data_IF_154537528261
#
_entry.id   IF_154537528261
#
_cell.length_a   1.000
_cell.length_b   1.000
_cell.length_c   1.000
_cell.angle_alpha   90.00
_cell.angle_beta   90.00
_cell.angle_gamma   90.00
#
_symmetry.space_group_name_H-M   'P 1'
#
loop_
_entity.id
_entity.type
_entity.pdbx_description
1 polymer ?
#
# COMPACT_ATOMS: atom_id res chain seq x y z
N UNK A 1 13.51 2.10 -12.20
CA UNK A 1 12.54 1.27 -12.16
C UNK A 1 12.96 0.18 -11.83
N UNK A 2 12.52 -0.37 -10.76
CA UNK A 2 12.78 -1.82 -10.45
C UNK A 2 11.63 -2.62 -9.47
N UNK A 3 11.19 -3.85 -10.00
CA UNK A 3 10.25 -4.69 -9.36
C UNK A 3 10.47 -6.12 -8.75
N UNK A 4 10.87 -6.29 -7.66
CA UNK A 4 11.03 -7.59 -6.79
C UNK A 4 10.23 -8.39 -6.22
N UNK A 5 10.56 -9.71 -6.16
CA UNK A 5 10.05 -10.64 -5.74
C UNK A 5 10.43 -11.33 -4.48
N UNK A 6 9.81 -11.20 -3.42
CA UNK A 6 10.52 -12.37 -2.83
C UNK A 6 9.41 -12.89 -1.64
N UNK A 7 9.94 -13.76 -0.96
CA UNK A 7 8.93 -15.09 0.36
C UNK A 7 9.31 -14.52 1.56
N UNK A 8 8.56 -13.92 2.52
CA UNK A 8 8.86 -14.08 3.41
C UNK A 8 7.60 -14.40 4.41
N UNK A 9 7.83 -14.26 5.77
CA UNK A 9 7.43 -14.99 7.04
C UNK A 9 5.92 -13.90 7.22
N UNK A 10 4.82 -14.45 7.66
CA UNK A 10 3.82 -13.30 7.93
C UNK A 10 3.93 -13.45 10.05
N UNK A 11 5.15 -13.38 10.00
CA UNK A 11 5.30 -13.70 11.67
C UNK A 11 6.34 -12.76 11.98
N UNK A 12 6.03 -12.44 13.50
CA UNK A 12 6.71 -10.98 14.63
C UNK A 12 6.69 -11.89 15.55
N UNK A 13 7.36 -13.17 15.69
CA UNK A 13 7.41 -13.99 17.19
C UNK A 13 8.74 -13.75 17.36
N UNK A 14 9.65 -13.81 17.00
CA UNK A 14 11.06 -13.72 17.12
C UNK A 14 11.50 -12.73 15.97
N UNK A 15 12.93 -12.46 16.44
CA UNK A 15 13.55 -11.18 15.88
C UNK A 15 14.04 -11.85 14.63
N UNK A 16 14.42 -12.79 13.53
CA UNK A 16 14.53 -13.47 12.59
C UNK A 16 13.40 -13.67 11.66
N UNK A 17 11.88 -13.67 12.36
CA UNK A 17 10.83 -13.37 11.82
C UNK A 17 10.46 -11.97 11.27
N UNK A 18 10.62 -11.59 12.47
CA UNK A 18 10.24 -9.87 12.53
C UNK A 18 11.31 -8.96 11.25
N UNK A 19 12.92 -9.41 11.05
CA UNK A 19 13.62 -8.81 10.15
C UNK A 19 13.19 -9.22 8.73
N UNK A 20 12.77 -10.91 8.66
CA UNK A 20 12.82 -11.21 7.47
C UNK A 20 11.49 -10.58 6.44
N UNK A 21 10.57 -9.88 6.75
CA UNK A 21 9.55 -8.76 6.40
C UNK A 21 10.08 -7.70 6.54
N UNK A 22 10.24 -6.92 7.37
CA UNK A 22 10.69 -5.22 8.07
C UNK A 22 11.79 -4.86 6.96
N UNK A 23 12.62 -5.93 7.41
CA UNK A 23 13.84 -5.41 6.42
C UNK A 23 14.28 -5.12 4.90
N UNK A 24 13.26 -6.22 4.46
CA UNK A 24 13.11 -6.10 3.14
C UNK A 24 12.12 -5.06 2.65
N UNK A 25 10.89 -4.50 3.32
CA UNK A 25 10.78 -3.21 2.79
C UNK A 25 11.78 -1.65 3.26
N UNK A 26 12.81 -1.53 4.10
CA UNK A 26 14.01 -1.27 3.93
C UNK A 26 14.83 -1.24 2.92
N UNK A 27 15.19 -2.39 2.66
CA UNK A 27 16.03 -2.91 1.89
C UNK A 27 15.54 -2.01 0.14
N UNK A 28 14.24 -2.35 -0.12
CA UNK A 28 13.61 -2.05 -1.02
C UNK A 28 13.76 -0.48 -1.51
N UNK A 29 13.42 -0.11 -0.58
CA UNK A 29 13.84 1.72 -0.55
C UNK A 29 14.88 2.16 -0.24
N UNK A 30 15.83 1.66 0.52
CA UNK A 30 17.19 2.18 0.15
C UNK A 30 18.28 1.50 -1.16
N UNK A 31 17.81 0.21 -1.02
CA UNK A 31 18.83 -0.05 -2.30
C UNK A 31 18.45 -0.11 -3.53
N UNK A 32 17.32 -0.29 -3.56
CA UNK A 32 16.32 0.07 -4.98
C UNK A 32 15.64 0.93 -5.77
N UNK A 33 14.72 1.17 -4.45
CA UNK A 33 14.09 2.23 -4.82
C UNK A 33 15.02 3.72 -5.03
N UNK A 34 16.24 4.03 -4.42
CA UNK A 34 17.01 4.80 -4.57
C UNK A 34 16.29 5.77 -3.34
N UNK A 35 15.57 5.32 -2.34
CA UNK A 35 15.33 6.36 -1.34
C UNK A 35 16.68 6.85 -0.35
N UNK A 36 16.85 7.95 0.08
CA UNK A 36 17.72 8.20 1.05
C UNK A 36 17.04 8.16 2.52
N UNK A 37 17.65 7.15 3.41
CA UNK A 37 17.44 7.47 5.26
C UNK A 37 18.03 8.42 5.71
N UNK A 38 16.62 9.14 6.61
CA UNK A 38 17.32 10.14 7.40
C UNK A 38 18.10 9.92 8.94
N UNK A 39 18.72 11.31 9.12
CA UNK A 39 19.73 10.54 10.59
C UNK A 39 18.57 11.18 11.52
N UNK A 40 17.10 10.99 11.45
CA UNK A 40 16.80 11.10 12.48
C UNK A 40 17.05 9.99 14.00
N UNK A 41 17.27 10.27 15.19
CA UNK A 41 17.59 10.01 16.51
C UNK A 41 16.40 8.95 16.65
N UNK A 42 16.26 7.58 17.31
CA UNK A 42 16.13 6.21 17.15
C UNK A 42 15.18 5.58 16.19
N UNK A 43 15.94 5.46 14.88
CA UNK A 43 15.46 5.21 14.18
C UNK A 43 16.19 3.31 14.15
N UNK A 44 15.09 2.97 12.98
CA UNK A 44 15.84 1.24 13.51
C UNK A 44 17.13 1.33 12.39
N UNK A 45 18.10 0.32 13.20
CA UNK A 45 19.28 -0.01 13.21
C UNK A 45 19.47 -1.35 12.70
N UNK A 46 19.23 -1.85 11.59
CA UNK A 46 19.00 -3.65 11.23
C UNK A 46 20.07 -4.17 11.35
N UNK A 47 21.01 -3.84 11.95
CA UNK A 47 22.26 -4.72 12.53
C UNK A 47 22.08 -5.31 14.04
N UNK A 48 21.69 -4.35 14.29
CA UNK A 48 21.42 -4.16 16.17
C UNK A 48 19.68 -4.57 16.77
N UNK A 49 19.17 -4.75 15.69
CA UNK A 49 17.81 -5.24 16.76
C UNK A 49 18.25 -6.56 17.03
N UNK A 50 17.35 -6.83 18.45
CA UNK A 50 17.74 -7.66 19.26
C UNK A 50 15.97 -8.23 20.14
N UNK A 51 15.11 -7.56 19.74
CA UNK A 51 13.61 -7.48 20.03
C UNK A 51 12.87 -7.48 19.19
N UNK A 52 11.87 -8.21 19.05
CA UNK A 52 10.53 -7.81 18.04
C UNK A 52 9.80 -6.59 18.38
N UNK A 53 9.00 -5.89 18.33
CA UNK A 53 7.89 -4.64 18.98
C UNK A 53 6.69 -5.92 20.07
N UNK A 54 6.71 -5.14 21.00
CA UNK A 54 5.83 -5.78 21.77
C UNK A 54 4.14 -5.32 21.07
N UNK A 55 2.85 -5.96 21.08
CA UNK A 55 1.56 -5.65 20.63
C UNK A 55 1.49 -3.94 20.99
N UNK A 56 0.93 -3.22 19.93
CA UNK A 56 0.88 -1.77 19.54
C UNK A 56 1.99 -1.08 19.84
N UNK A 57 3.70 -1.68 19.95
CA UNK A 57 4.59 -1.08 20.03
C UNK A 57 5.29 -1.15 17.91
N UNK A 58 5.92 -0.19 17.93
CA UNK A 58 6.50 0.13 16.42
C UNK A 58 7.75 0.48 16.64
N UNK A 59 9.09 -0.01 15.33
CA UNK A 59 9.68 0.55 15.49
C UNK A 59 9.69 1.09 14.11
N UNK A 60 11.04 2.54 14.04
CA UNK A 60 10.46 2.93 12.70
C UNK A 60 11.72 3.43 11.85
N UNK A 61 11.66 3.48 10.74
CA UNK A 61 12.39 4.77 9.50
C UNK A 61 11.66 5.92 9.18
N UNK A 62 12.65 6.74 8.65
CA UNK A 62 11.94 8.06 8.03
C UNK A 62 12.98 8.16 6.72
N UNK A 63 12.04 7.92 5.52
CA UNK A 63 12.84 8.07 4.20
C UNK A 63 12.59 9.45 3.75
N UNK A 64 13.76 9.86 2.62
CA UNK A 64 13.31 11.23 1.89
C UNK A 64 13.56 10.91 0.37
N UNK A 65 12.59 10.83 -0.54
CA UNK A 65 12.99 10.59 -1.81
C UNK A 65 14.03 11.84 -2.39
N UNK A 66 14.48 10.79 -3.53
CA UNK A 66 15.09 11.57 -4.00
C UNK A 66 15.07 12.23 -6.14
N UNK A 67 14.11 12.24 -5.94
CA UNK A 67 13.41 12.79 -7.34
C UNK A 67 13.89 14.08 -7.90
N UNK A 68 14.18 14.99 -7.23
CA UNK A 68 14.47 16.41 -7.68
C UNK A 68 13.68 17.28 -7.52
N UNK A 69 11.95 16.56 -6.82
CA UNK A 69 10.71 17.68 -7.08
C UNK A 69 10.59 17.80 -5.31
N UNK A 70 9.93 18.60 -5.40
CA UNK A 70 9.43 19.51 -3.55
C UNK A 70 9.69 18.49 -2.69
N UNK A 71 10.57 18.32 -1.37
CA UNK A 71 10.61 17.15 -0.95
C UNK A 71 9.56 16.70 0.00
N UNK A 72 9.84 15.36 0.23
CA UNK A 72 8.30 15.21 1.68
C UNK A 72 9.23 13.90 2.38
N UNK A 73 8.94 13.67 3.23
CA UNK A 73 9.47 12.48 4.11
C UNK A 73 7.90 11.25 4.33
N UNK A 74 8.69 9.59 4.15
CA UNK A 74 7.68 9.03 4.58
C UNK A 74 8.96 8.43 5.85
N UNK A 75 7.58 7.86 6.56
CA UNK A 75 7.63 7.42 7.90
C UNK A 75 7.05 6.53 7.88
N UNK A 76 7.70 4.99 7.57
CA UNK A 76 7.27 3.75 8.13
C UNK A 76 7.99 3.27 9.12
N UNK A 77 6.37 2.75 9.66
CA UNK A 77 6.92 1.48 11.11
C UNK A 77 6.72 0.63 11.03
N UNK A 78 6.80 -0.33 11.52
CA UNK A 78 6.90 -1.78 11.56
C UNK A 78 6.72 -2.67 12.96
N UNK A 79 5.51 -3.13 13.17
CA UNK A 79 5.34 -3.82 14.69
C UNK A 79 4.27 -4.66 14.69
N UNK A 80 3.88 -4.89 15.78
CA UNK A 80 2.47 -5.68 15.86
C UNK A 80 0.89 -4.54 16.40
N UNK A 81 -0.32 -4.68 15.93
CA UNK A 81 -1.33 -4.10 16.29
C UNK A 81 -1.93 -4.87 17.61
N UNK A 82 -2.49 -3.20 18.21
CA UNK A 82 -3.17 -3.72 19.81
C UNK A 82 -3.85 -4.71 19.84
N UNK A 83 -3.54 -5.41 21.36
CA UNK A 83 -4.06 -6.53 21.38
C UNK A 83 -3.50 -8.03 20.59
N UNK A 84 -2.60 -8.03 19.68
CA UNK A 84 -2.06 -9.62 19.16
C UNK A 84 -0.51 -9.39 19.27
N UNK A 85 -0.15 -10.71 19.52
CA UNK A 85 0.81 -11.03 19.56
C UNK A 85 1.46 -11.81 18.44
N UNK A 86 2.73 -10.80 17.52
CA UNK A 86 3.33 -11.75 16.19
C UNK A 86 2.63 -11.63 15.18
N UNK A 87 1.38 -10.71 15.05
CA UNK A 87 0.56 -10.02 13.44
C UNK A 87 1.33 -8.95 12.97
N UNK A 88 2.77 -9.22 11.94
CA UNK A 88 2.82 -7.80 11.66
C UNK A 88 1.99 -6.40 10.61
N UNK A 89 2.38 -5.70 11.37
CA UNK A 89 1.40 -4.27 10.96
C UNK A 89 2.30 -3.05 10.73
N UNK A 90 2.37 -2.63 9.22
CA UNK A 90 2.68 -1.70 8.68
C UNK A 90 2.10 -0.08 9.26
N UNK A 91 2.69 0.83 9.46
CA UNK A 91 2.04 2.04 9.59
C UNK A 91 2.39 2.55 8.47
N UNK A 92 2.06 3.61 8.39
CA UNK A 92 2.72 4.89 7.14
C UNK A 92 1.99 6.41 7.18
N UNK A 93 3.14 7.08 7.31
CA UNK A 93 3.06 8.63 7.41
C UNK A 93 3.79 9.36 6.74
N UNK A 94 2.96 10.64 6.01
CA UNK A 94 3.47 11.33 5.21
C UNK A 94 3.54 12.86 5.50
N UNK A 95 5.00 13.52 5.71
CA UNK A 95 4.39 15.09 5.69
C UNK A 95 6.03 15.94 5.30
N UNK A 96 6.35 17.09 5.55
CA UNK A 96 7.34 18.13 4.87
C UNK A 96 8.61 18.34 5.66
N UNK A 97 8.76 18.17 7.02
CA UNK A 97 9.39 17.83 8.03
C UNK A 97 9.79 16.87 9.01
N UNK A 98 10.57 16.57 9.20
CA UNK A 98 11.17 15.83 10.53
C UNK A 98 11.93 16.64 11.13
N UNK A 99 11.81 16.19 12.53
CA UNK A 99 12.15 16.91 13.85
C UNK A 99 13.98 16.38 14.68
N UNK A 100 13.98 15.79 13.29
CA UNK A 100 15.06 14.74 13.86
C UNK A 100 15.43 13.66 14.65
N UNK A 101 14.47 13.58 15.76
CA UNK A 101 14.04 12.69 16.92
C UNK A 101 12.94 11.97 16.70
N UNK A 102 12.37 11.58 15.10
CA UNK A 102 11.85 10.18 14.64
C UNK A 102 10.01 10.85 14.42
N UNK A 103 9.88 12.08 14.46
CA UNK A 103 8.86 12.59 14.46
C UNK A 103 8.75 13.54 13.16
N UNK A 104 7.53 13.33 12.58
CA UNK A 104 7.59 14.21 10.78
C UNK A 104 6.16 15.52 11.59
N UNK A 105 6.48 16.45 11.38
CA UNK A 105 5.85 17.70 12.05
C UNK A 105 5.18 18.74 10.52
N UNK A 106 4.08 19.68 11.05
CA UNK A 106 4.15 20.74 9.86
C UNK A 106 2.98 19.99 9.53
N UNK A 107 2.70 20.20 8.51
CA UNK A 107 1.57 19.53 7.54
C UNK A 107 1.79 17.95 7.28
N UNK A 108 0.98 17.01 7.93
CA UNK A 108 1.15 15.48 7.68
C UNK A 108 -0.15 14.98 7.11
N UNK A 109 -0.28 13.57 6.73
CA UNK A 109 -1.16 12.49 6.45
C UNK A 109 -0.34 11.59 7.16
N UNK A 110 -1.59 10.26 8.00
CA UNK A 110 -1.38 9.51 8.58
C UNK A 110 -1.10 10.12 10.37
N UNK A 111 -0.81 8.72 10.76
CA UNK A 111 -0.36 7.44 10.55
C UNK A 111 -1.21 6.94 10.35
N UNK A 112 -1.64 5.90 9.21
CA UNK A 112 -2.01 5.04 8.44
C UNK A 112 -1.97 3.12 9.03
N UNK A 113 -2.43 2.69 9.57
CA UNK A 113 -2.05 1.57 10.13
C UNK A 113 -3.21 0.73 8.95
N UNK A 114 -2.26 -0.56 8.26
CA UNK A 114 -2.61 -1.66 7.42
C UNK A 114 -3.67 -2.09 7.96
N UNK A 115 -2.96 -3.24 9.36
CA UNK A 115 -3.85 -3.94 9.14
C UNK A 115 -4.35 -4.10 11.35
N UNK A 116 -5.48 -4.28 11.58
CA UNK A 116 -5.97 -4.20 12.70
C UNK A 116 -6.23 -5.62 12.98
N UNK A 117 -6.05 -6.87 12.42
CA UNK A 117 -6.89 -8.32 12.39
C UNK A 117 -5.80 -8.83 13.35
N UNK A 118 -6.38 -9.85 13.91
CA UNK A 118 -5.65 -11.20 15.12
C UNK A 118 -5.99 -12.21 13.77
N UNK A 119 -4.31 -12.80 13.59
CA UNK A 119 -4.08 -14.05 12.59
C UNK A 119 -3.49 -14.90 13.41
N UNK A 120 -3.28 -16.36 13.12
CA UNK A 120 -2.19 -17.24 13.66
C UNK A 120 -1.48 -16.81 12.59
N UNK A 121 -0.25 -16.54 13.44
CA UNK A 121 0.97 -16.28 12.33
C UNK A 121 1.64 -17.54 12.07
N UNK A 122 2.42 -17.49 10.33
CA UNK A 122 2.72 -18.82 9.75
C UNK A 122 4.64 -18.62 10.06
N UNK A 123 5.38 -19.49 10.74
CA UNK A 123 6.93 -19.63 10.87
C UNK A 123 7.42 -20.34 9.91
N UNK A 124 6.25 -21.09 8.90
CA UNK A 124 7.14 -22.60 8.36
C UNK A 124 6.87 -22.20 6.72
N UNK A 125 5.96 -21.83 6.01
CA UNK A 125 5.47 -21.19 5.02
C UNK A 125 5.50 -19.86 4.74
N UNK A 126 6.58 -19.05 4.37
CA UNK A 126 6.80 -17.75 3.72
C UNK A 126 5.81 -17.65 2.53
N UNK A 127 5.10 -16.74 2.54
CA UNK A 127 4.48 -16.08 1.34
C UNK A 127 4.69 -14.85 0.08
N UNK A 128 4.57 -14.68 -0.78
CA UNK A 128 4.52 -13.99 -2.01
C UNK A 128 4.61 -12.60 -1.89
N UNK A 129 5.90 -12.23 -1.80
CA UNK A 129 5.82 -10.25 -1.47
C UNK A 129 6.12 -9.58 -2.57
N UNK A 130 5.69 -8.64 -2.44
CA UNK A 130 5.99 -8.00 -4.55
C UNK A 130 5.97 -6.41 -3.60
N UNK A 131 7.02 -5.77 -4.53
CA UNK A 131 7.80 -4.71 -4.07
C UNK A 131 8.43 -4.32 -5.50
N UNK A 132 7.49 -2.26 -5.47
CA UNK A 132 8.02 -2.29 -6.64
C UNK A 132 8.19 -0.36 -6.63
N UNK A 133 8.97 -0.24 -7.11
CA UNK A 133 9.42 1.59 -7.54
C UNK A 133 10.67 2.33 -7.29
N UNK A 134 10.32 3.37 -7.93
CA UNK A 134 11.69 4.27 -7.96
C UNK A 134 12.13 5.61 -7.18
N UNK A 135 12.55 6.06 -7.93
CA UNK A 135 12.66 7.90 -6.62
C UNK A 135 11.43 8.62 -6.59
N UNK A 136 10.60 8.50 -7.26
CA UNK A 136 9.18 8.70 -7.27
C UNK A 136 8.06 8.21 -6.50
N UNK A 137 7.92 6.91 -6.81
CA UNK A 137 7.33 6.50 -6.38
C UNK A 137 7.44 4.72 -5.51
N UNK A 138 6.86 4.16 -4.47
CA UNK A 138 7.08 2.73 -3.94
C UNK A 138 5.58 2.43 -3.86
N UNK A 139 5.58 0.88 -3.74
CA UNK A 139 4.64 0.11 -3.36
C UNK A 139 4.85 -1.03 -3.29
N UNK A 140 3.81 -1.74 -2.49
CA UNK A 140 4.31 -3.06 -1.90
C UNK A 140 2.84 -3.54 -1.89
N UNK A 141 2.91 -4.92 -1.69
CA UNK A 141 2.04 -6.01 -1.71
C UNK A 141 2.40 -7.08 -0.75
N UNK A 142 2.47 -7.18 0.67
CA UNK A 142 2.83 -8.15 1.54
C UNK A 142 1.74 -9.14 1.57
N UNK A 143 2.18 -10.45 1.99
CA UNK A 143 1.90 -11.81 1.69
C UNK A 143 0.86 -12.51 0.84
N UNK A 144 0.54 -11.75 0.02
CA UNK A 144 -0.56 -12.08 -1.28
C UNK A 144 -1.24 -12.92 -1.39
N UNK A 145 -0.40 -14.72 -1.15
CA UNK A 145 -1.34 -15.79 -0.69
C UNK A 145 -1.23 -16.40 0.05
N UNK A 146 -1.43 -15.95 1.39
CA UNK A 146 -1.69 -16.28 2.63
C UNK A 146 -2.99 -16.52 2.86
N UNK A 147 -3.53 -17.33 3.47
CA UNK A 147 -4.73 -18.23 3.63
C UNK A 147 -5.00 -17.29 4.82
N UNK A 148 -4.51 -16.60 5.29
CA UNK A 148 -5.33 -15.90 6.88
C UNK A 148 -5.12 -14.29 6.25
N UNK A 149 -5.22 -13.54 7.27
CA UNK A 149 -5.68 -12.22 7.27
C UNK A 149 -4.46 -10.93 7.15
N UNK A 150 -3.48 -11.66 6.80
CA UNK A 150 -1.86 -11.13 6.82
C UNK A 150 -1.44 -10.08 5.87
N UNK A 151 -2.94 -10.12 4.40
CA UNK A 151 -2.15 -9.16 3.35
C UNK A 151 -2.35 -8.11 3.83
N UNK A 152 -1.46 -7.29 3.11
CA UNK A 152 -1.47 -5.63 3.21
C UNK A 152 -0.62 -5.07 1.76
N UNK A 153 -1.27 -3.90 1.76
CA UNK A 153 -0.67 -3.02 0.99
C UNK A 153 -0.35 -1.58 1.41
N UNK A 154 0.87 -1.09 0.87
CA UNK A 154 1.07 0.45 1.32
C UNK A 154 1.88 1.02 -0.55
N UNK A 155 1.37 1.94 -0.50
CA UNK A 155 2.11 2.34 -1.39
C UNK A 155 1.95 4.10 -1.59
N UNK A 156 2.96 4.75 -2.33
CA UNK A 156 2.78 6.40 -2.47
C UNK A 156 3.34 6.41 -3.78
N UNK A 157 2.38 7.94 -4.53
CA UNK A 157 2.96 8.09 -5.67
C UNK A 157 2.67 9.40 -5.31
N UNK A 158 4.10 10.20 -6.78
CA UNK A 158 3.64 11.78 -6.93
C UNK A 158 2.49 11.76 -7.86
N UNK A 159 2.35 13.46 -7.83
CA UNK A 159 1.41 13.96 -8.53
C UNK A 159 1.91 13.43 -10.05
N UNK A 160 0.96 13.17 -11.15
CA UNK A 160 1.05 12.73 -12.27
C UNK A 160 0.49 14.32 -13.59
N UNK A 161 1.28 14.45 -14.45
CA UNK A 161 0.66 15.23 -16.10
C UNK A 161 -0.18 14.36 -16.74
N UNK A 162 -0.71 15.53 -17.71
CA UNK A 162 -1.32 14.44 -18.67
C UNK A 162 -0.44 13.53 -19.62
N UNK A 163 0.75 13.14 -19.23
CA UNK A 163 1.66 12.67 -20.25
C UNK A 163 2.46 11.53 -18.94
N UNK A 164 1.76 11.42 -17.85
CA UNK A 164 2.23 10.50 -16.75
C UNK A 164 3.81 10.63 -16.45
N UNK A 165 4.30 11.81 -16.40
CA UNK A 165 5.59 12.65 -16.04
C UNK A 165 5.00 12.76 -14.58
N UNK A 166 5.94 12.56 -13.69
CA UNK A 166 5.76 13.01 -12.52
C UNK A 166 6.08 14.45 -12.00
N UNK A 167 5.11 15.09 -11.07
CA UNK A 167 5.19 16.27 -11.12
C UNK A 167 5.37 16.66 -9.66
N UNK A 168 5.68 18.14 -9.01
CA UNK A 168 5.86 18.36 -7.28
C UNK A 168 4.87 18.91 -6.50
N UNK A 169 3.50 18.97 -7.16
CA UNK A 169 2.37 19.69 -6.76
C UNK A 169 1.49 18.86 -5.71
N UNK A 170 1.87 17.32 -5.35
CA UNK A 170 1.19 16.77 -4.55
C UNK A 170 1.71 15.16 -4.54
N UNK A 171 1.82 14.46 -3.27
CA UNK A 171 2.08 12.85 -3.02
C UNK A 171 0.36 12.61 -2.17
N UNK A 172 0.54 11.16 -2.98
CA UNK A 172 -0.80 10.46 -2.56
C UNK A 172 -0.15 9.27 -2.09
N UNK A 173 -1.28 8.79 -0.39
CA UNK A 173 -0.81 7.31 0.35
C UNK A 173 -1.78 6.64 -0.03
N UNK A 174 -1.60 5.31 0.02
CA UNK A 174 -2.40 4.40 -0.09
C UNK A 174 -2.10 3.33 1.00
N UNK A 175 -2.82 3.01 1.29
CA UNK A 175 -2.86 2.01 2.97
C UNK A 175 -3.94 0.71 2.68
N UNK A 176 -3.51 -0.64 2.57
CA UNK A 176 -4.30 -1.45 2.56
C UNK A 176 -4.39 -2.32 3.46
N UNK A 177 -5.12 -3.34 4.32
CA UNK A 177 -4.90 -4.95 5.23
C UNK A 177 -6.40 -4.99 5.64
N UNK A 178 -6.09 -5.73 6.97
CA UNK A 178 -7.51 -6.32 7.38
C UNK A 178 -7.93 -6.13 8.71
N UNK A 179 -9.39 -5.65 8.31
CA UNK A 179 -9.53 -5.29 10.45
C UNK A 179 -10.30 -7.04 11.01
N UNK A 180 -10.81 -7.39 10.76
CA UNK A 180 -11.22 -8.58 11.76
C UNK A 180 -11.50 -10.04 11.38
N UNK A 181 -12.36 -9.52 9.73
CA UNK A 181 -12.25 -11.28 8.61
C UNK A 181 -12.18 -10.21 7.23
N UNK A 182 -11.71 -11.53 6.38
CA UNK A 182 -11.35 -11.40 4.93
C UNK A 182 -11.99 -10.63 4.17
N UNK A 183 -13.68 -10.23 4.42
CA UNK A 183 -14.44 -8.72 3.49
C UNK A 183 -14.51 -7.64 4.90
N UNK A 184 -13.39 -7.72 5.84
CA UNK A 184 -13.62 -6.19 6.33
C UNK A 184 -11.83 -5.82 6.94
N UNK A 185 -11.95 -4.53 5.49
CA UNK A 185 -10.39 -3.96 5.64
C UNK A 185 -10.16 -2.81 5.72
N UNK A 186 -9.04 -2.79 6.13
CA UNK A 186 -8.54 -0.79 6.20
C UNK A 186 -8.38 -0.11 5.20
N UNK A 187 -8.34 0.54 4.73
CA UNK A 187 -8.09 1.15 3.18
C UNK A 187 -8.41 2.74 3.51
N UNK A 188 -6.91 3.01 3.39
CA UNK A 188 -6.72 4.58 3.43
C UNK A 188 -6.00 5.06 2.21
N UNK A 189 -6.83 6.00 1.64
CA UNK A 189 -6.07 7.16 0.74
C UNK A 189 -5.72 8.70 1.31
N UNK A 190 -4.79 8.76 1.06
CA UNK A 190 -4.77 10.32 1.33
C UNK A 190 -3.68 10.57 0.41
N UNK A 191 -4.00 12.71 0.03
CA UNK A 191 -3.09 13.12 -0.65
C UNK A 191 -2.63 14.59 -0.24
N UNK A 192 -1.80 14.89 -0.03
CA UNK A 192 -0.78 15.21 0.41
C UNK A 192 -0.47 16.77 -0.26
N UNK A 193 -0.96 17.59 -0.22
CA UNK A 193 -0.41 19.13 -1.57
C UNK A 193 0.59 19.86 -0.65
N UNK A 194 1.58 20.29 -1.69
CA UNK A 194 2.32 21.26 -1.36
C UNK A 194 2.15 22.48 -1.50
N UNK A 195 3.08 23.50 -0.46
CA UNK A 195 2.45 24.63 -0.55
C UNK A 195 0.98 25.26 -0.10
N UNK A 196 0.38 24.10 0.01
CA UNK A 196 -1.04 24.80 1.09
C UNK A 196 -0.77 24.38 2.53
N UNK A 197 -1.61 25.33 3.14
CA UNK A 197 -1.71 25.69 4.63
C UNK A 197 -2.72 24.22 4.88
N UNK A 198 -3.33 24.53 4.61
CA UNK A 198 -4.33 23.47 4.42
C UNK A 198 -4.47 22.35 3.72
N UNK A 199 -4.62 21.12 4.39
CA UNK A 199 -4.50 20.40 3.28
C UNK A 199 -6.15 19.53 3.07
N UNK A 200 -6.52 19.67 2.23
CA UNK A 200 -8.08 18.94 2.08
C UNK A 200 -7.63 17.14 2.33
N UNK A 201 -8.04 16.79 3.23
CA UNK A 201 -7.75 15.66 3.09
C UNK A 201 -9.22 14.82 3.06
N UNK A 202 -9.55 14.02 1.72
CA UNK A 202 -9.92 13.13 1.54
C UNK A 202 -9.63 12.27 2.09
N UNK A 203 -10.01 11.62 3.34
CA UNK A 203 -9.74 10.32 3.92
C UNK A 203 -11.10 10.31 3.42
N UNK A 204 -11.09 9.43 2.35
CA UNK A 204 -12.21 8.40 2.49
C UNK A 204 -11.58 7.50 3.57
N UNK A 205 -11.75 7.81 4.88
CA UNK A 205 -11.76 6.80 5.96
C UNK A 205 -13.23 5.48 5.15
N UNK A 206 -12.73 4.84 4.32
CA UNK A 206 -13.38 3.45 4.72
C UNK A 206 -13.59 3.32 5.99
N UNK A 207 -15.04 3.80 6.63
CA UNK A 207 -15.54 3.64 7.43
C UNK A 207 -14.87 2.33 8.56
N UNK A 208 -14.90 2.12 9.99
CA UNK A 208 -15.08 1.23 10.46
C UNK A 208 -16.42 1.11 9.99
N UNK A 209 -16.85 0.39 9.17
CA UNK A 209 -18.11 0.19 8.67
C UNK A 209 -17.95 -0.82 9.90
N UNK A 210 -17.73 -0.97 10.89
CA UNK A 210 -19.11 -2.08 11.77
C UNK A 210 -20.73 -1.88 10.99
N UNK A 211 -20.67 -2.69 9.89
CA UNK A 211 -22.04 -2.87 9.44
C UNK A 211 -22.18 -4.13 8.91
N UNK A 212 -22.39 -4.82 10.05
CA UNK A 212 -23.41 -6.20 10.10
C UNK A 212 -23.84 -6.90 8.80
N UNK A 213 -23.71 -7.97 7.96
CA UNK A 213 -23.74 -8.51 7.13
C UNK A 213 -25.22 -8.63 6.46
N UNK A 214 -25.23 -7.59 5.78
CA UNK A 214 -26.63 -7.00 4.87
C UNK A 214 -26.81 -5.95 4.29
N UNK A 215 -25.83 -4.46 4.37
CA UNK A 215 -25.98 -3.45 3.17
C UNK A 215 -25.81 -3.69 2.23
N UNK A 216 -26.36 -3.21 1.45
CA UNK A 216 -26.05 -3.43 -0.56
C UNK A 216 -25.54 -1.71 -0.77
N UNK A 217 -24.26 -1.89 -0.46
CA UNK A 217 -23.54 -0.81 -0.63
C UNK A 217 -21.95 -0.46 -0.46
N UNK A 218 -21.23 -1.07 -1.63
CA UNK A 218 -20.08 -1.18 -1.40
C UNK A 218 -19.45 0.48 -1.98
N UNK A 219 -18.78 1.24 -0.97
CA UNK A 219 -18.17 2.15 -1.33
C UNK A 219 -16.74 1.42 -1.34
N UNK A 220 -16.04 2.02 -2.48
CA UNK A 220 -14.76 1.55 -2.42
C UNK A 220 -13.93 2.88 -2.02
N UNK A 221 -13.40 3.17 -0.84
CA UNK A 221 -12.37 4.45 -0.27
C UNK A 221 -11.44 5.09 -0.83
N UNK A 222 -10.75 4.23 -2.06
CA UNK A 222 -9.74 4.65 -3.20
C UNK A 222 -10.91 5.34 -4.28
N UNK A 223 -9.92 6.31 -4.58
CA UNK A 223 -10.64 6.97 -5.89
C UNK A 223 -10.64 6.37 -7.20
N UNK A 224 -10.86 4.73 -7.15
CA UNK A 224 -10.89 3.98 -8.19
C UNK A 224 -12.71 4.21 -8.88
N UNK A 225 -12.66 4.38 -10.70
CA UNK A 225 -13.96 3.74 -11.10
C UNK A 225 -14.33 2.36 -10.63
N UNK A 226 -14.97 1.86 -10.48
CA UNK A 226 -15.17 0.67 -10.56
C UNK A 226 -15.60 -0.24 -11.67
N UNK A 227 -14.89 -1.18 -11.95
CA UNK A 227 -14.73 -1.68 -13.06
C UNK A 227 -16.07 -3.47 -13.00
N UNK A 228 -15.92 -3.71 -12.00
CA UNK A 228 -16.81 -4.98 -11.54
C UNK A 228 -17.50 -4.97 -10.70
N UNK A 229 -19.19 -5.42 -10.97
CA UNK A 229 -19.95 -5.87 -10.17
C UNK A 229 -20.49 -7.11 -9.78
N UNK A 230 -19.80 -7.81 -9.21
CA UNK A 230 -19.96 -8.93 -8.95
C UNK A 230 -20.04 -10.06 -10.19
N UNK A 231 -19.47 -10.07 -11.36
CA UNK A 231 -19.25 -10.57 -12.40
C UNK A 231 -18.48 -11.76 -12.29
N UNK A 232 -18.55 -13.20 -12.91
CA UNK A 232 -17.76 -13.83 -13.47
C UNK A 232 -17.72 -14.14 -14.33
N UNK A 233 -18.32 -13.37 -15.28
CA UNK A 233 -17.89 -13.64 -16.90
C UNK A 233 -17.20 -11.85 -17.07
N UNK A 234 -16.23 -12.52 -18.44
CA UNK A 234 -15.36 -11.52 -18.49
C UNK A 234 -16.20 -10.29 -19.29
N UNK A 235 -15.38 -9.24 -18.84
CA UNK A 235 -15.89 -7.64 -19.22
C UNK A 235 -15.07 -7.27 -20.21
N UNK A 236 -13.96 -8.13 -20.56
CA UNK A 236 -13.36 -7.84 -22.11
C UNK A 236 -14.28 -7.17 -23.11
N UNK A 237 -13.31 -6.21 -24.00
CA UNK A 237 -14.18 -5.65 -25.02
C UNK A 237 -13.15 -5.03 -26.27
N UNK A 238 -13.46 -5.97 -27.20
CA UNK A 238 -12.37 -5.86 -28.42
C UNK A 238 -11.48 -6.81 -28.40
N UNK A 239 -11.14 -7.41 -27.43
CA UNK A 239 -9.81 -8.39 -26.70
C UNK A 239 -9.08 -7.30 -25.68
N UNK A 240 -9.98 -6.71 -25.46
CA UNK A 240 -9.11 -5.35 -24.08
C UNK A 240 -9.67 -5.93 -22.77
N UNK A 241 -9.04 -6.35 -21.71
CA UNK A 241 -9.44 -5.77 -20.72
C UNK A 241 -9.48 -5.27 -19.57
N UNK A 242 -10.77 -4.17 -19.08
CA UNK A 242 -10.52 -3.00 -18.78
C UNK A 242 -9.87 -2.80 -17.26
N UNK A 243 -8.72 -2.13 -17.14
CA UNK A 243 -8.37 -1.29 -16.22
C UNK A 243 -8.72 -0.16 -15.24
N UNK A 244 -8.84 0.09 -13.97
CA UNK A 244 -9.44 1.23 -13.60
C UNK A 244 -8.02 1.77 -12.23
N UNK A 245 -6.90 2.69 -12.47
CA UNK A 245 -6.11 3.34 -12.04
C UNK A 245 -7.05 3.32 -10.88
N UNK A 246 -6.33 4.01 -9.67
CA UNK A 246 -6.52 5.12 -8.42
C UNK A 246 -6.62 6.65 -8.73
N UNK A 247 -7.41 7.33 -8.86
CA UNK A 247 -7.05 8.51 -8.67
C UNK A 247 -7.20 9.32 -6.70
N UNK A 248 -5.84 10.43 -7.15
CA UNK A 248 -6.16 11.38 -6.22
C UNK A 248 -6.91 11.92 -6.16
N UNK A 249 -7.36 12.92 -4.80
CA UNK A 249 -8.01 13.48 -4.42
C UNK A 249 -7.66 14.66 -3.82
N UNK A 250 -7.62 16.27 -4.60
CA UNK A 250 -6.92 17.33 -4.29
C UNK A 250 -7.86 18.08 -4.05
N UNK A 251 -9.32 18.07 -3.48
CA UNK A 251 -10.54 18.70 -3.57
C UNK A 251 -11.02 18.54 -5.44
N UNK A 252 -10.58 17.47 -6.04
CA UNK A 252 -11.40 16.86 -7.38
C UNK A 252 -10.07 16.14 -7.72
N UNK A 253 -10.56 15.06 -8.16
CA UNK A 253 -9.68 13.81 -8.73
C UNK A 253 -9.02 14.20 -9.89
N UNK A 254 -7.89 14.47 -9.63
CA UNK A 254 -6.68 14.98 -10.71
C UNK A 254 -6.30 13.41 -11.62
N UNK A 255 -5.27 14.10 -12.52
CA UNK A 255 -4.66 12.50 -12.78
C UNK A 255 -4.45 11.00 -11.96
N UNK A 256 -5.17 10.47 -12.57
CA UNK A 256 -4.79 8.59 -11.94
C UNK A 256 -3.20 8.09 -11.77
N UNK A 257 -2.88 7.60 -10.41
CA UNK A 257 -2.26 6.91 -10.23
C UNK A 257 -2.14 6.03 -11.07
N UNK A 258 -0.45 5.50 -11.08
CA UNK A 258 -0.19 3.97 -11.65
C UNK A 258 0.48 2.80 -10.25
N UNK A 259 0.32 3.17 -9.38
CA UNK A 259 0.52 2.36 -8.11
C UNK A 259 -0.73 1.32 -8.03
N UNK A 260 -1.83 1.24 -7.79
CA UNK A 260 -2.92 0.72 -8.17
C UNK A 260 -4.03 0.77 -8.40
N UNK A 261 -4.51 -0.55 -9.10
CA UNK A 261 -5.91 -0.02 -9.38
C UNK A 261 -7.08 -1.64 -9.35
N UNK A 262 -8.00 -1.37 -10.12
CA UNK A 262 -8.96 -2.70 -10.43
C UNK A 262 -9.19 -3.34 -11.46
N UNK A 263 -9.21 -4.66 -11.65
CA UNK A 263 -9.46 -5.23 -13.15
C UNK A 263 -10.83 -6.16 -12.96
N UNK A 264 -11.41 -6.73 -13.83
CA UNK A 264 -12.19 -7.87 -13.60
C UNK A 264 -11.58 -9.47 -13.18
N UNK A 265 -11.58 -9.90 -12.78
CA UNK A 265 -11.04 -11.01 -11.62
C UNK A 265 -10.86 -12.73 -13.04
N UNK A 266 -12.04 -12.36 -13.49
CA UNK A 266 -12.63 -13.54 -14.87
C UNK A 266 -11.68 -13.34 -15.81
N UNK A 267 -11.09 -11.68 -15.89
CA UNK A 267 -10.11 -11.24 -17.13
C UNK A 267 -8.37 -11.13 -16.85
N UNK A 268 -8.41 -10.86 -15.42
CA UNK A 268 -7.00 -10.88 -14.57
C UNK A 268 -7.05 -12.12 -14.02
N UNK A 269 -6.67 -13.51 -13.99
CA UNK A 269 -6.42 -14.52 -13.40
C UNK A 269 -5.30 -14.12 -12.28
N UNK A 270 -5.31 -15.46 -11.17
CA UNK A 270 -4.43 -15.26 -9.81
C UNK A 270 -3.04 -15.13 -10.34
N UNK A 271 -2.25 -14.23 -9.78
CA UNK A 271 -0.77 -13.61 -9.82
C UNK A 271 -0.22 -14.13 -11.86
N UNK A 272 -1.42 -13.22 -12.61
CA UNK A 272 -0.97 -12.92 -13.93
C UNK A 272 -0.24 -11.27 -14.00
N UNK A 273 0.62 -11.79 -14.71
CA UNK A 273 1.61 -10.22 -15.12
C UNK A 273 0.96 -9.83 -16.02
N UNK A 274 0.55 -8.85 -16.44
CA UNK A 274 0.07 -8.26 -17.89
C UNK A 274 0.67 -7.12 -18.01
N UNK A 275 0.53 -6.28 -18.96
CA UNK A 275 1.32 -5.27 -19.60
C UNK A 275 -0.09 -4.39 -20.05
N UNK A 276 0.06 -2.80 -19.86
CA UNK A 276 -1.31 -1.79 -20.35
C UNK A 276 -0.77 -0.58 -20.41
N UNK A 277 -0.77 0.29 -21.16
CA UNK A 277 -0.68 1.59 -21.66
C UNK A 277 -0.94 2.76 -21.30
N UNK A 278 -0.17 3.31 -19.78
CA UNK A 278 -1.32 4.34 -18.91
C UNK A 278 -0.55 5.78 -19.57
N UNK A 279 -1.22 7.05 -19.80
CA UNK A 279 -0.44 8.33 -20.38
C UNK A 279 0.84 8.16 -21.57
N UNK A 280 0.25 7.02 -22.08
CA UNK A 280 1.17 6.52 -23.69
C UNK A 280 2.60 5.77 -22.86
N UNK A 281 2.89 5.44 -21.70
CA UNK A 281 3.80 4.75 -21.00
C UNK A 281 3.02 3.42 -20.70
N UNK A 282 4.20 2.11 -21.17
CA UNK A 282 3.44 0.82 -20.94
C UNK A 282 3.84 0.58 -19.27
N UNK A 283 3.26 -0.09 -18.46
CA UNK A 283 3.41 -0.50 -17.45
C UNK A 283 3.16 -2.21 -17.36
N UNK A 284 3.68 -2.61 -16.09
CA UNK A 284 3.70 -4.27 -16.10
C UNK A 284 2.63 -4.26 -14.80
N UNK A 285 1.51 -4.80 -14.84
CA UNK A 285 0.88 -5.05 -13.97
C UNK A 285 0.92 -6.29 -13.07
N UNK A 286 0.68 -6.64 -12.00
CA UNK A 286 0.30 -8.13 -11.29
C UNK A 286 -0.95 -7.81 -11.05
N UNK A 287 -1.83 -8.66 -11.17
CA UNK A 287 -2.98 -9.10 -10.86
C UNK A 287 -3.38 -10.08 -9.28
N UNK A 288 -3.92 -9.32 -8.45
CA UNK A 288 -4.24 -10.93 -7.50
C UNK A 288 -5.92 -10.42 -6.81
N UNK A 289 -6.19 -11.72 -7.11
CA UNK A 289 -7.85 -12.34 -6.67
C UNK A 289 -7.36 -12.88 -5.12
N UNK A 290 -6.20 -13.30 -4.49
CA UNK A 290 -5.52 -13.77 -3.25
C UNK A 290 -6.33 -12.95 -2.26
N UNK A 291 -6.95 -14.50 -1.32
CA UNK A 291 -7.63 -13.77 0.14
C UNK A 291 -8.20 -12.30 0.09
N UNK A 292 -7.71 -11.30 0.59
CA UNK A 292 -8.25 -9.89 1.15
C UNK A 292 -7.90 -9.34 -0.12
N UNK A 293 -6.78 -9.40 -1.57
CA UNK A 293 -6.58 -9.02 -2.72
C UNK A 293 -7.56 -8.09 -3.19
N UNK A 294 -8.72 -8.67 -3.87
CA UNK A 294 -9.84 -8.28 -4.72
C UNK A 294 -10.24 -6.89 -3.40
N UNK A 295 -10.68 -7.18 -2.10
CA UNK A 295 -11.40 -6.27 -1.40
C UNK A 295 -10.96 -4.57 -1.10
N UNK A 296 -9.28 -4.56 -1.64
CA UNK A 296 -8.75 -3.33 -1.62
C UNK A 296 -8.77 -2.65 -2.64
N UNK A 297 -9.58 -2.85 -3.63
CA UNK A 297 -9.72 -2.18 -4.71
C UNK A 297 -11.23 -2.01 -4.69
N UNK A 298 -12.27 -3.12 -4.68
CA UNK A 298 -13.50 -3.20 -4.95
C UNK A 298 -14.20 -4.05 -3.61
N UNK A 299 -14.94 -3.39 -2.69
CA UNK A 299 -15.88 -4.39 -2.05
C UNK A 299 -16.55 -5.38 -2.31
N UNK A 300 -16.48 -6.42 -3.22
CA UNK A 300 -17.17 -7.49 -3.87
C UNK A 300 -16.60 -8.52 -4.13
N UNK A 301 -16.61 -9.35 -3.12
CA UNK A 301 -16.73 -10.66 -2.52
C UNK A 301 -15.84 -11.67 -4.00
N UNK A 302 -16.34 -11.25 -5.14
CA UNK A 302 -16.63 -12.20 -6.55
C UNK A 302 -16.21 -11.09 -7.99
N UNK A 303 -15.39 -11.32 -8.87
CA UNK A 303 -15.53 -10.53 -9.79
C UNK A 303 -13.96 -9.52 -10.03
N UNK A 304 -13.49 -8.87 -9.21
CA UNK A 304 -12.56 -7.97 -9.00
C UNK A 304 -10.76 -8.46 -8.56
N UNK A 305 -9.94 -7.95 -9.47
CA UNK A 305 -8.98 -8.18 -9.08
C UNK A 305 -8.13 -7.25 -8.42
N UNK A 306 -7.13 -6.69 -7.95
CA UNK A 306 -6.20 -5.79 -7.45
C UNK A 306 -5.12 -6.05 -8.26
N UNK A 307 -5.12 -5.36 -8.67
CA UNK A 307 -4.04 -5.05 -9.66
C UNK A 307 -2.91 -3.71 -8.99
N UNK A 308 -1.59 -4.13 -9.04
CA UNK A 308 -0.18 -3.83 -8.58
C UNK A 308 0.29 -3.67 -9.60
N UNK A 309 0.73 -2.25 -9.60
CA UNK A 309 2.10 -1.98 -10.74
C UNK A 309 3.36 -2.63 -10.64
N UNK A 310 3.98 -3.51 -11.13
CA UNK A 310 5.33 -4.51 -10.96
C UNK A 310 6.04 -4.54 -12.12
N UNK A 311 7.12 -2.99 -12.49
CA UNK A 311 7.96 -2.54 -12.70
C UNK A 311 9.01 -1.82 -11.97
#
# INVERSE_FOLDING_TARGET
MAAIQQYTYNDSSNVTTFTSWAYSISNFLGNTAGWTQTADTGQLIWSNISTVPVSGAYVYEIWKKSDDLTPFFLKMEYGNYSGTTNCPTIRATIGTLTNGSGNIYGPMIGPFTTNYASYTANTSIPFDCRYSGDESRFDILMWRNATNMSQQIVGVERSLNANGVYTGDHVTLITGGCINSISQQSLNQATFIFGKTFQPIAQSLAAQSNYSAGAPGGFSSYGVRRISQRSTVSLSWNGNSAISTTAPFIGYYDYPLTIFGEGNAADFPEASIFTTTVYGNTHIYLASNAGNCPYFMAKAWIGSSMLMRYD
#
